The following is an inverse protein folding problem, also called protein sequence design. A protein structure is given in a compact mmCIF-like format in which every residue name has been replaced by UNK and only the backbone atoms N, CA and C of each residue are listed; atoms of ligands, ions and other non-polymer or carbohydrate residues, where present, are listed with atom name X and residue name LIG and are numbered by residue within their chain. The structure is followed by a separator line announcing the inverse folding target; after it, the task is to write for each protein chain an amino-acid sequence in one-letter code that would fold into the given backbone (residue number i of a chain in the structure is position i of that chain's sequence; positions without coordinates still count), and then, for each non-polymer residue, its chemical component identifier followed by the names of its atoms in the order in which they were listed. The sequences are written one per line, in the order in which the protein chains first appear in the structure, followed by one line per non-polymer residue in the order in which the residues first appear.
data_IF_675240973668
#
_entry.id   IF_675240973668
#
_cell.length_a   1.000
_cell.length_b   1.000
_cell.length_c   1.000
_cell.angle_alpha   90.00
_cell.angle_beta   90.00
_cell.angle_gamma   90.00
#
_symmetry.space_group_name_H-M   'P 1'
#
loop_
_entity.id
_entity.type
_entity.pdbx_description
1 polymer ?
#
# COMPACT_ATOMS: atom_id res chain seq x y z
N UNK A 1 -2.04 0.59 20.84
CA UNK A 1 -1.87 2.19 21.05
C UNK A 1 -2.92 2.94 19.61
N UNK A 2 -3.70 4.01 20.14
CA UNK A 2 -4.25 4.46 20.02
C UNK A 2 -3.26 5.69 18.40
N UNK A 3 -3.52 5.66 17.46
CA UNK A 3 -2.59 6.94 17.08
C UNK A 3 -2.55 8.34 17.26
N UNK A 4 -1.98 8.69 18.16
CA UNK A 4 -1.88 10.37 18.28
C UNK A 4 -0.96 11.00 17.98
N UNK A 5 -1.13 12.24 17.94
CA UNK A 5 -0.36 13.30 17.81
C UNK A 5 1.18 13.08 18.23
N UNK A 6 1.06 12.98 19.87
CA UNK A 6 2.44 12.85 20.40
C UNK A 6 2.97 11.11 20.38
N UNK A 7 2.13 10.15 19.71
CA UNK A 7 3.28 8.92 19.62
C UNK A 7 3.99 9.36 18.04
N UNK A 8 3.19 10.19 16.88
CA UNK A 8 4.15 10.22 16.10
C UNK A 8 4.86 10.96 16.12
N UNK A 9 5.10 12.15 17.57
CA UNK A 9 6.57 12.85 17.30
C UNK A 9 6.98 12.17 18.41
N UNK A 10 7.08 11.11 19.38
CA UNK A 10 7.86 10.54 20.06
C UNK A 10 8.30 9.13 19.44
N UNK A 11 7.72 8.99 18.22
CA UNK A 11 8.36 7.97 17.25
C UNK A 11 9.41 8.40 17.11
N UNK A 12 10.50 6.83 16.26
CA UNK A 12 11.46 7.75 15.62
C UNK A 12 11.50 7.84 14.18
N UNK A 13 11.88 8.44 13.51
CA UNK A 13 12.41 9.51 12.66
C UNK A 13 13.66 9.45 12.46
N UNK A 14 14.44 8.91 10.80
CA UNK A 14 15.51 9.08 10.37
C UNK A 14 15.78 9.34 9.03
N UNK A 15 16.64 8.97 8.37
CA UNK A 15 17.11 8.87 7.02
C UNK A 15 17.50 7.41 6.90
N UNK A 16 16.72 7.01 5.96
CA UNK A 16 16.89 5.55 5.89
C UNK A 16 17.70 4.93 4.91
N UNK A 17 18.27 3.83 4.56
CA UNK A 17 19.29 3.33 3.69
C UNK A 17 19.20 3.80 1.94
N UNK A 18 17.96 4.05 1.09
CA UNK A 18 17.58 4.63 0.30
C UNK A 18 17.55 5.93 -0.07
N UNK A 19 17.48 6.95 1.28
CA UNK A 19 17.67 8.45 1.20
C UNK A 19 16.62 8.93 1.62
N UNK A 20 15.81 8.35 1.86
CA UNK A 20 14.11 8.96 2.06
C UNK A 20 14.20 8.43 3.95
N UNK A 21 13.24 9.95 3.94
CA UNK A 21 12.97 10.74 5.14
C UNK A 21 11.64 9.63 6.01
N UNK A 22 12.20 9.20 7.00
CA UNK A 22 11.10 7.85 7.82
C UNK A 22 10.81 8.05 8.99
N UNK A 23 9.69 7.71 9.25
CA UNK A 23 8.75 7.67 10.18
C UNK A 23 8.57 6.15 10.50
N UNK A 24 9.21 5.92 11.82
CA UNK A 24 8.91 3.83 11.68
C UNK A 24 7.71 4.49 12.84
N UNK A 25 6.49 3.81 12.71
CA UNK A 25 5.35 3.40 13.37
C UNK A 25 5.45 1.84 13.64
N UNK A 26 6.49 1.27 14.22
CA UNK A 26 6.61 -0.17 14.18
C UNK A 26 6.17 -0.76 15.60
N UNK A 27 5.38 -1.97 15.83
CA UNK A 27 5.10 -2.69 16.99
C UNK A 27 4.15 -2.05 18.42
N UNK A 28 3.46 -0.91 17.60
CA UNK A 28 2.57 -0.15 18.44
C UNK A 28 1.07 -1.06 18.69
N UNK A 29 0.62 -1.40 18.29
CA UNK A 29 -0.47 -2.47 17.93
C UNK A 29 -1.65 -1.15 17.42
N UNK A 30 -1.55 -0.83 16.83
CA UNK A 30 -2.03 0.68 16.04
C UNK A 30 -3.37 -0.06 15.27
N UNK A 31 -4.67 0.21 15.59
CA UNK A 31 -5.58 -0.41 14.87
C UNK A 31 -6.20 0.22 13.61
N UNK A 32 -5.50 1.59 14.15
CA UNK A 32 -6.41 2.42 12.77
C UNK A 32 -5.16 3.74 12.77
N UNK A 33 -4.98 4.09 11.00
CA UNK A 33 -4.56 5.03 10.79
C UNK A 33 -5.26 6.02 11.20
N UNK A 34 -4.47 7.35 11.86
CA UNK A 34 -5.45 8.68 12.13
C UNK A 34 -4.49 9.70 12.39
N UNK A 35 -4.83 10.76 12.57
CA UNK A 35 -4.01 11.70 13.34
C UNK A 35 -2.44 12.12 11.98
N UNK A 36 -2.49 11.45 11.38
CA UNK A 36 -0.93 11.31 10.28
C UNK A 36 -0.58 13.10 9.56
N UNK A 37 -1.93 14.28 10.11
CA UNK A 37 -1.80 15.40 9.89
C UNK A 37 -0.73 16.19 10.76
N UNK A 38 -0.28 15.24 11.77
CA UNK A 38 0.86 15.79 12.79
C UNK A 38 1.87 15.46 12.04
N UNK A 39 2.36 14.70 10.92
CA UNK A 39 3.18 14.42 10.58
C UNK A 39 4.11 15.39 9.14
N UNK A 40 3.43 16.31 9.06
CA UNK A 40 3.13 18.00 8.55
C UNK A 40 3.87 17.44 7.41
N UNK A 41 3.52 16.38 6.09
CA UNK A 41 3.76 16.21 5.12
C UNK A 41 5.35 16.11 5.01
N UNK A 42 6.22 15.42 6.04
CA UNK A 42 8.15 15.79 5.87
C UNK A 42 8.28 14.19 5.22
N UNK A 43 7.65 13.21 5.72
CA UNK A 43 8.00 11.84 5.41
C UNK A 43 7.75 11.82 3.54
N UNK A 44 8.72 10.69 3.48
CA UNK A 44 9.05 10.03 2.17
C UNK A 44 8.47 8.41 2.23
N UNK A 45 8.76 8.03 3.43
CA UNK A 45 8.12 6.76 3.89
C UNK A 45 7.58 6.88 5.15
N UNK A 46 6.65 5.52 5.49
CA UNK A 46 6.30 5.46 6.64
C UNK A 46 6.11 4.21 6.96
N UNK A 47 6.33 3.73 7.90
CA UNK A 47 6.76 1.89 8.38
C UNK A 47 5.46 2.06 9.63
N UNK A 48 4.38 1.25 9.34
CA UNK A 48 3.45 0.80 9.64
C UNK A 48 3.48 -0.72 10.40
N UNK A 49 4.72 -1.35 9.72
CA UNK A 49 4.82 -2.51 9.75
C UNK A 49 4.59 -3.60 11.70
N UNK A 50 4.11 -4.44 11.53
CA UNK A 50 3.48 -5.40 13.00
C UNK A 50 2.39 -4.39 13.77
N UNK A 51 1.22 -4.08 12.73
CA UNK A 51 0.69 -3.48 13.74
C UNK A 51 -1.53 -4.27 13.70
N UNK A 52 -1.89 -3.63 14.30
CA UNK A 52 -3.46 -3.90 14.63
C UNK A 52 -4.42 -3.50 12.91
N UNK A 53 -3.86 -3.14 12.20
CA UNK A 53 -4.59 -1.96 11.29
C UNK A 53 -5.15 -2.70 10.70
N UNK A 54 -6.68 -2.34 10.45
CA UNK A 54 -7.51 -3.40 9.71
C UNK A 54 -8.27 -3.00 8.34
N UNK A 55 -7.76 -1.52 8.14
CA UNK A 55 -8.52 -0.69 6.88
C UNK A 55 -7.02 -0.23 6.26
N UNK A 56 -6.45 0.22 4.99
CA UNK A 56 -6.07 1.28 4.48
C UNK A 56 -7.12 2.44 4.12
N UNK A 57 -6.66 3.50 4.97
CA UNK A 57 -7.48 4.70 5.07
C UNK A 57 -7.39 5.87 6.07
N UNK A 58 -7.86 6.83 6.27
CA UNK A 58 -7.61 7.84 7.33
C UNK A 58 -6.29 8.68 7.12
N UNK A 59 -5.74 8.79 5.94
CA UNK A 59 -4.24 9.41 5.42
C UNK A 59 -5.06 11.20 4.81
N UNK A 60 -4.37 12.06 5.68
CA UNK A 60 -4.54 13.64 5.09
C UNK A 60 -4.03 13.54 3.91
N UNK A 61 -3.93 15.08 3.30
CA UNK A 61 -3.44 15.15 1.91
C UNK A 61 -1.72 14.83 2.15
N UNK A 62 -1.20 13.73 1.67
CA UNK A 62 0.91 13.76 2.25
C UNK A 62 1.09 13.39 0.68
N UNK A 63 1.09 14.60 -0.16
CA UNK A 63 1.80 14.37 -1.46
C UNK A 63 3.51 14.19 -1.27
N UNK A 64 4.24 14.32 -0.31
CA UNK A 64 5.51 13.73 -0.48
C UNK A 64 5.70 12.37 0.29
N UNK A 65 4.91 11.93 0.73
CA UNK A 65 4.75 10.26 0.81
C UNK A 65 4.41 9.44 -0.30
N UNK A 66 5.65 8.30 -0.55
CA UNK A 66 6.05 7.51 -1.67
C UNK A 66 6.36 6.08 -1.48
N UNK A 67 6.15 5.73 -0.01
CA UNK A 67 6.20 4.21 0.52
C UNK A 67 5.66 3.82 1.96
N UNK A 68 4.97 2.86 1.71
CA UNK A 68 4.30 2.43 2.85
C UNK A 68 4.39 1.31 3.49
N UNK A 69 4.85 0.53 4.74
CA UNK A 69 4.80 -0.17 4.68
C UNK A 69 4.05 -1.10 5.57
N UNK A 70 3.30 -1.94 5.91
CA UNK A 70 2.13 -2.48 6.09
C UNK A 70 1.82 -4.21 6.36
N UNK A 71 3.46 -4.41 6.07
CA UNK A 71 3.61 -5.65 6.41
C UNK A 71 3.18 -6.26 7.99
N UNK A 72 2.49 -7.82 8.16
CA UNK A 72 1.99 -8.09 9.03
C UNK A 72 0.96 -7.21 10.46
N UNK A 73 -0.78 -6.99 9.28
CA UNK A 73 -1.34 -5.97 10.01
C UNK A 73 -2.68 -7.41 9.25
N UNK A 74 -4.03 -6.50 9.96
CA UNK A 74 -5.31 -6.84 9.82
C UNK A 74 -6.05 -6.59 8.39
N UNK A 75 -5.42 -6.00 7.48
CA UNK A 75 -5.96 -5.18 6.61
C UNK A 75 -6.74 -6.03 5.34
N UNK A 76 -8.31 -5.98 5.67
CA UNK A 76 -8.65 -6.40 5.12
C UNK A 76 -9.71 -5.88 3.68
N UNK A 77 -9.50 -4.81 3.77
CA UNK A 77 -10.11 -3.02 3.24
C UNK A 77 -9.21 -2.06 2.76
N UNK A 78 -9.63 -1.41 1.31
CA UNK A 78 -8.66 -0.55 1.28
C UNK A 78 -9.80 0.57 0.77
N UNK A 79 -9.56 1.81 1.13
CA UNK A 79 -10.33 2.45 0.87
C UNK A 79 -10.33 3.36 -0.48
N UNK A 80 -11.46 3.67 -1.07
CA UNK A 80 -11.86 4.29 -2.49
C UNK A 80 -11.06 5.71 -2.53
N UNK A 81 -10.43 6.12 -3.77
CA UNK A 81 -10.57 7.48 -3.56
C UNK A 81 -8.86 7.60 -2.99
N UNK A 82 -7.63 6.86 -2.43
CA UNK A 82 -6.74 7.33 -1.82
C UNK A 82 -5.91 8.39 -2.82
N UNK A 83 -5.93 8.33 -4.24
CA UNK A 83 -5.61 9.16 -4.73
C UNK A 83 -5.20 11.19 -4.64
N UNK A 84 -6.92 11.34 -3.61
CA UNK A 84 -6.62 12.38 -3.01
C UNK A 84 -6.18 12.78 -2.11
N UNK A 85 -5.39 11.85 -1.04
CA UNK A 85 -4.56 11.82 -0.11
C UNK A 85 -3.12 11.87 -0.34
N UNK A 86 -2.81 10.27 -0.91
CA UNK A 86 -1.80 9.82 -1.18
C UNK A 86 -1.58 9.47 -2.78
N UNK A 87 -1.16 10.81 -3.22
CA UNK A 87 -1.07 10.92 -4.80
C UNK A 87 -0.01 10.21 -5.65
N UNK A 88 1.18 10.39 -4.17
CA UNK A 88 2.29 9.86 -5.24
C UNK A 88 3.22 8.71 -4.46
N UNK A 89 2.44 7.89 -4.15
CA UNK A 89 2.42 6.81 -3.72
C UNK A 89 2.98 5.82 -4.49
N UNK A 90 4.37 5.60 -4.69
CA UNK A 90 4.95 4.89 -5.53
C UNK A 90 5.22 3.01 -4.83
N UNK A 91 5.42 2.71 -3.63
CA UNK A 91 5.80 1.65 -3.15
C UNK A 91 4.60 1.31 -1.78
N UNK A 92 4.33 0.07 -2.24
CA UNK A 92 3.38 -0.75 -1.06
C UNK A 92 3.52 -1.82 -0.73
N UNK A 93 4.05 -1.97 0.39
CA UNK A 93 3.98 -3.34 1.08
C UNK A 93 3.19 -3.79 1.73
N UNK A 94 1.79 -4.42 1.46
CA UNK A 94 1.00 -4.87 2.32
C UNK A 94 0.99 -6.45 2.47
N UNK A 95 2.28 -6.97 2.70
CA UNK A 95 2.44 -8.55 2.58
C UNK A 95 1.56 -9.17 4.54
N UNK A 96 1.43 -10.43 4.36
CA UNK A 96 0.87 -10.91 5.71
C UNK A 96 -0.25 -9.92 6.06
N UNK A 97 -1.44 -9.93 5.62
CA UNK A 97 -2.42 -9.15 5.66
C UNK A 97 -3.94 -9.99 5.44
N UNK A 98 -4.95 -9.70 4.88
CA UNK A 98 -6.19 -10.24 5.13
C UNK A 98 -7.39 -9.87 3.85
N UNK A 99 -6.45 -9.29 3.10
CA UNK A 99 -7.10 -9.10 1.83
C UNK A 99 -7.85 -10.01 0.93
N UNK A 100 -9.16 -10.28 1.05
CA UNK A 100 -9.22 -12.27 0.42
C UNK A 100 -9.99 -12.30 -0.66
N UNK A 101 -10.59 -11.05 -1.43
CA UNK A 101 -11.24 -11.10 -2.86
C UNK A 101 -10.38 -10.30 -3.97
N UNK A 102 -10.18 -10.75 -5.42
CA UNK A 102 -9.44 -10.35 -6.16
C UNK A 102 -10.09 -8.61 -6.22
N UNK A 103 -11.50 -8.09 -5.89
CA UNK A 103 -11.92 -6.41 -6.22
C UNK A 103 -11.20 -6.19 -4.88
N UNK A 104 -10.47 -6.91 -4.18
CA UNK A 104 -10.48 -6.01 -2.73
C UNK A 104 -9.44 -5.18 -2.83
N UNK A 105 -8.60 -5.63 -4.20
CA UNK A 105 -7.02 -4.41 -4.67
C UNK A 105 -7.57 -3.55 -5.74
N UNK A 106 -9.48 -3.28 -6.15
CA UNK A 106 -9.56 -2.73 -7.50
C UNK A 106 -9.62 -0.93 -7.09
N UNK A 107 -9.50 -0.78 -5.05
CA UNK A 107 -8.82 0.79 -5.14
C UNK A 107 -7.73 1.27 -5.86
N UNK A 108 -7.26 0.93 -5.53
CA UNK A 108 -5.39 0.72 -5.66
C UNK A 108 -5.15 1.52 -7.33
N UNK A 109 -6.30 0.82 -8.45
CA UNK A 109 -6.16 1.57 -9.47
C UNK A 109 -5.97 3.08 -9.54
N UNK A 110 -7.00 3.72 -8.59
CA UNK A 110 -6.16 4.96 -9.00
C UNK A 110 -4.96 5.74 -8.45
N UNK A 111 -4.30 4.97 -7.93
CA UNK A 111 -2.99 5.49 -7.87
C UNK A 111 -1.84 4.65 -8.61
N UNK A 112 -2.11 5.82 -9.65
CA UNK A 112 -1.47 5.81 -10.58
C UNK A 112 0.30 5.73 -10.94
N UNK A 113 0.73 6.43 -9.50
CA UNK A 113 1.88 6.83 -9.46
C UNK A 113 2.60 4.99 -8.62
N UNK A 114 1.71 3.81 -8.17
CA UNK A 114 2.21 3.03 -7.82
C UNK A 114 3.09 1.82 -8.58
N UNK A 115 4.12 1.51 -8.49
CA UNK A 115 4.65 0.76 -9.32
C UNK A 115 5.06 -0.06 -8.92
N UNK A 116 5.04 -0.82 -7.44
CA UNK A 116 5.78 -1.39 -6.52
C UNK A 116 4.82 -1.92 -5.71
N UNK A 117 4.01 -3.54 -5.74
CA UNK A 117 3.36 -3.58 -5.00
C UNK A 117 3.49 -5.07 -4.35
N UNK A 118 3.68 -5.61 -3.12
CA UNK A 118 3.48 -6.94 -2.64
C UNK A 118 2.48 -7.21 -1.73
N UNK A 119 1.32 -8.48 -2.62
CA UNK A 119 0.22 -9.02 -1.49
C UNK A 119 0.40 -10.16 -1.27
N UNK A 120 2.19 -10.55 -1.04
CA UNK A 120 2.46 -11.79 -0.31
C UNK A 120 1.88 -12.19 0.72
N UNK A 121 1.63 -13.80 0.98
CA UNK A 121 0.88 -14.03 2.39
C UNK A 121 -0.55 -13.26 2.33
N UNK A 122 -1.35 -12.44 1.82
CA UNK A 122 -2.83 -12.24 1.74
C UNK A 122 -3.55 -13.89 1.37
N UNK A 123 -4.28 -14.09 1.60
CA UNK A 123 -5.55 -14.64 0.61
C UNK A 123 -5.92 -14.37 -0.99
N UNK A 124 -5.58 -13.10 -1.05
CA UNK A 124 -5.91 -12.67 -2.55
C UNK A 124 -4.57 -13.28 -3.69
N UNK A 125 -3.40 -13.59 -2.88
CA UNK A 125 -2.54 -14.06 -3.70
C UNK A 125 -2.47 -15.69 -4.03
N UNK A 126 -3.50 -16.32 -2.80
CA UNK A 126 -3.96 -17.85 -3.67
C UNK A 126 -4.63 -17.91 -4.62
N UNK A 127 -5.83 -17.01 -5.22
CA UNK A 127 -7.00 -16.99 -5.94
C UNK A 127 -6.13 -17.48 -7.48
N UNK A 128 -6.97 -18.03 -7.96
CA UNK A 128 -6.94 -18.25 -8.96
C UNK A 128 -6.80 -17.00 -10.13
N UNK A 129 -5.88 -16.92 -11.64
CA UNK A 129 -5.48 -15.96 -11.82
C UNK A 129 -5.45 -14.44 -11.28
N UNK A 130 -5.04 -14.49 -9.91
CA UNK A 130 -4.88 -13.44 -8.98
C UNK A 130 -3.79 -12.69 -9.65
N UNK A 131 -2.43 -12.77 -10.30
CA UNK A 131 -1.60 -12.24 -10.89
C UNK A 131 -1.91 -11.41 -12.12
N UNK A 132 -2.66 -12.17 -13.01
CA UNK A 132 -3.13 -11.96 -14.21
C UNK A 132 -4.40 -10.64 -13.99
N UNK A 133 -5.05 -10.48 -13.10
CA UNK A 133 -6.09 -9.87 -12.44
C UNK A 133 -5.56 -8.69 -11.93
N UNK A 134 -4.37 -8.96 -11.06
CA UNK A 134 -3.70 -7.63 -10.23
C UNK A 134 -2.81 -6.94 -11.66
N UNK A 135 -2.39 -7.71 -12.63
CA UNK A 135 -1.87 -6.41 -13.60
C UNK A 135 -2.66 -5.97 -14.36
N UNK A 136 -4.22 -6.72 -14.60
CA UNK A 136 -4.60 -6.40 -15.25
C UNK A 136 -5.41 -5.02 -15.05
N UNK A 137 -5.99 -5.28 -13.69
CA UNK A 137 -6.57 -3.58 -12.63
C UNK A 137 -5.29 -2.42 -12.33
N UNK A 138 -4.06 -2.87 -12.05
CA UNK A 138 -2.81 -1.96 -11.74
C UNK A 138 -1.73 -2.07 -12.50
N UNK A 139 -2.02 -1.54 -14.39
CA UNK A 139 -1.78 -1.63 -15.58
C UNK A 139 0.13 -1.02 -15.45
N UNK A 140 -0.12 -0.29 -14.28
CA UNK A 140 1.56 0.71 -13.87
C UNK A 140 2.27 0.01 -13.36
N UNK A 141 2.18 -1.21 -12.69
CA UNK A 141 2.85 -2.27 -12.12
C UNK A 141 4.43 -2.17 -12.40
N UNK A 142 5.28 -2.08 -11.99
CA UNK A 142 6.75 -2.66 -12.38
C UNK A 142 7.15 -3.98 -12.08
N UNK A 143 6.46 -3.94 -10.41
CA UNK A 143 6.82 -5.29 -9.94
C UNK A 143 5.51 -5.35 -8.82
N UNK A 144 4.90 -7.17 -9.12
CA UNK A 144 3.91 -7.46 -8.35
C UNK A 144 4.76 -8.60 -7.00
N UNK A 145 4.48 -8.57 -6.53
CA UNK A 145 5.01 -9.36 -5.23
C UNK A 145 6.77 -9.76 -5.41
N UNK A 146 7.35 -8.90 -5.38
CA UNK A 146 8.93 -8.63 -5.95
C UNK A 146 9.50 -9.25 -6.83
N UNK A 147 8.07 -9.78 -8.47
CA UNK A 147 8.81 -10.37 -8.77
C UNK A 147 8.44 -9.28 -10.22
N UNK A 148 9.07 -8.99 -11.01
CA UNK A 148 8.85 -7.77 -12.22
C UNK A 148 8.16 -8.48 -12.94
N UNK A 149 7.24 -7.47 -13.58
CA UNK A 149 6.23 -7.70 -14.91
C UNK A 149 7.03 -7.40 -16.09
N UNK A 150 7.16 -8.33 -16.99
CA UNK A 150 7.66 -8.17 -17.95
C UNK A 150 6.61 -7.44 -19.59
N UNK A 151 6.38 -6.61 -20.30
CA UNK A 151 5.90 -5.88 -21.10
C UNK A 151 5.28 -7.03 -22.29
N UNK A 152 5.62 -8.16 -22.12
CA UNK A 152 4.99 -9.32 -23.03
C UNK A 152 3.97 -9.88 -22.27
N UNK A 153 2.94 -9.85 -20.85
CA UNK A 153 2.20 -10.11 -20.31
C UNK A 153 0.95 -8.82 -21.04
N UNK A 154 1.32 -7.80 -21.06
CA UNK A 154 -0.01 -7.18 -21.84
C UNK A 154 -0.37 -7.24 -23.22
N UNK A 155 0.30 -7.87 -23.79
CA UNK A 155 0.05 -8.13 -25.53
C UNK A 155 -0.90 -9.26 -25.32
N UNK A 156 -1.06 -9.90 -24.52
CA UNK A 156 -2.18 -10.68 -24.57
C UNK A 156 -3.82 -10.28 -24.33
N UNK A 157 -3.58 -9.40 -23.91
CA UNK A 157 -4.72 -8.65 -23.43
C UNK A 157 -5.72 -7.83 -24.55
N UNK A 158 -5.76 -8.61 -25.47
CA UNK A 158 -6.83 -7.92 -27.01
C UNK A 158 -8.14 -9.08 -26.55
N UNK A 159 -9.45 -8.13 -25.92
CA UNK A 159 -10.38 -8.04 -24.95
C UNK A 159 -10.69 -9.82 -25.61
N UNK A 160 -11.47 -10.89 -24.49
CA UNK A 160 -11.74 -11.73 -24.73
C UNK A 160 -13.41 -11.09 -24.30
N UNK A 161 -13.93 -10.34 -24.97
CA UNK A 161 -15.39 -9.91 -24.88
C UNK A 161 -15.68 -10.07 -26.37
N UNK A 162 -16.23 -10.99 -26.75
CA UNK A 162 -17.08 -10.93 -28.31
C UNK A 162 -17.49 -12.11 -28.81
N UNK A 163 -17.28 -13.71 -28.15
CA UNK A 163 -18.29 -14.10 -28.88
C UNK A 163 -19.39 -14.99 -27.76
#
# INVERSE_FOLDING_TARGET
VRLTPEVIEASSQYLNPVGQYELSLRDLKIPVVENLGATLNQFDTIDFTNNDIRKLDGFPFLPKLKTLYLANNHIARIAENLQEYIPNLDTLMINNNMLQELSDIDPLATLTKLTHVSFARNPIAMKKDYRLYAIHVLPHLRTLDYNGITQKVFIYFIPIQLI
#
